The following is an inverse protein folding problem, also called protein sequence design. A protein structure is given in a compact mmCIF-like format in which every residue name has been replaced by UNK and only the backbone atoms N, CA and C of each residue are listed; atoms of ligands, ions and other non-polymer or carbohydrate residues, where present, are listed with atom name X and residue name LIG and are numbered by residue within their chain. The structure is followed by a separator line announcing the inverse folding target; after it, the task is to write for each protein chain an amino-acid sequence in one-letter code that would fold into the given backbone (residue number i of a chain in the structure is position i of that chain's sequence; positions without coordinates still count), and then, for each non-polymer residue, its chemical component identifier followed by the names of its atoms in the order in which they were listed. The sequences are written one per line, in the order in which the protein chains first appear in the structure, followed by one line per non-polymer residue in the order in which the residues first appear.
data_IF_608566050327
#
_entry.id   IF_608566050327
#
_cell.length_a   1.000
_cell.length_b   1.000
_cell.length_c   1.000
_cell.angle_alpha   90.00
_cell.angle_beta   90.00
_cell.angle_gamma   90.00
#
_symmetry.space_group_name_H-M   'P 1'
#
loop_
_entity.id
_entity.type
_entity.pdbx_description
1 polymer ?
#
# COMPACT_ATOMS: atom_id res chain seq x y z
N UNK A 1 -16.81 22.17 2.66
CA UNK A 1 -16.30 21.88 1.26
C UNK A 1 -14.82 22.76 1.17
N UNK A 2 -14.27 22.39 1.66
CA UNK A 2 -12.38 22.98 1.22
C UNK A 2 -11.79 21.64 1.82
N UNK A 3 -11.80 21.59 2.56
CA UNK A 3 -10.82 20.24 3.24
C UNK A 3 -11.00 19.07 2.67
N UNK A 4 -12.10 18.77 2.21
CA UNK A 4 -11.63 17.26 1.34
C UNK A 4 -11.00 17.59 0.01
N UNK A 5 -11.22 18.81 -0.61
CA UNK A 5 -10.64 19.12 -2.01
C UNK A 5 -8.99 18.57 -1.78
N UNK A 6 -8.80 19.63 -0.75
CA UNK A 6 -7.40 19.91 -0.19
C UNK A 6 -6.85 18.20 -0.08
N UNK A 7 -7.24 17.60 0.39
CA UNK A 7 -7.38 16.07 0.70
C UNK A 7 -6.78 15.32 -0.26
N UNK A 8 -7.62 15.42 -1.18
CA UNK A 8 -8.09 14.75 -2.36
C UNK A 8 -6.86 15.11 -3.24
N UNK A 9 -6.43 16.34 -3.42
CA UNK A 9 -5.25 16.59 -4.28
C UNK A 9 -3.82 16.20 -3.93
N UNK A 10 -3.63 16.09 -2.46
CA UNK A 10 -2.48 15.40 -2.15
C UNK A 10 -2.39 14.54 -2.06
N UNK A 11 -3.65 13.78 -1.60
CA UNK A 11 -3.62 11.86 -2.06
C UNK A 11 -3.54 11.43 -3.30
N UNK A 12 -4.05 12.25 -4.54
CA UNK A 12 -3.82 12.70 -5.57
C UNK A 12 -2.06 12.17 -6.21
N UNK A 13 -1.44 13.12 -5.51
CA UNK A 13 0.22 13.58 -5.64
C UNK A 13 0.52 12.27 -5.05
N UNK A 14 0.19 11.82 -3.37
CA UNK A 14 0.66 10.56 -3.11
C UNK A 14 0.70 9.40 -3.94
N UNK A 15 -0.13 9.02 -4.53
CA UNK A 15 -0.72 8.09 -5.85
C UNK A 15 0.67 8.39 -6.80
N UNK A 16 0.94 9.17 -7.60
CA UNK A 16 1.96 9.79 -8.34
C UNK A 16 3.32 8.98 -7.33
N UNK A 17 3.35 9.56 -6.38
CA UNK A 17 4.82 9.34 -6.21
C UNK A 17 4.86 7.82 -5.41
N UNK A 18 3.77 7.34 -4.93
CA UNK A 18 3.95 5.56 -4.69
C UNK A 18 3.58 4.50 -6.01
N UNK A 19 3.46 5.28 -7.03
CA UNK A 19 3.31 4.65 -8.30
C UNK A 19 4.79 4.62 -8.49
N UNK A 20 5.35 5.76 -8.34
CA UNK A 20 6.66 5.78 -8.85
C UNK A 20 8.01 4.63 -8.06
N UNK A 21 7.59 4.99 -6.19
CA UNK A 21 7.94 4.07 -5.56
C UNK A 21 7.60 2.32 -5.92
N UNK A 22 6.61 2.08 -5.98
CA UNK A 22 6.21 0.68 -6.76
C UNK A 22 7.37 0.38 -7.95
N UNK A 23 6.98 1.12 -8.84
CA UNK A 23 8.10 1.19 -10.23
C UNK A 23 9.08 0.81 -9.71
N UNK A 24 9.91 1.04 -8.84
CA UNK A 24 11.49 1.98 -8.58
C UNK A 24 11.79 0.19 -7.57
N UNK A 25 10.91 -0.44 -6.62
CA UNK A 25 10.95 -1.35 -5.81
C UNK A 25 9.80 -2.00 -6.27
N UNK A 26 9.47 -3.04 -7.37
CA UNK A 26 8.24 -3.84 -7.65
C UNK A 26 8.32 -4.77 -6.73
N UNK A 27 9.25 -5.41 -5.85
CA UNK A 27 9.24 -6.41 -5.11
C UNK A 27 8.77 -6.01 -3.74
N UNK A 28 8.55 -4.59 -3.32
CA UNK A 28 8.48 -4.33 -1.88
C UNK A 28 6.87 -4.09 -1.62
N UNK A 29 6.86 -4.70 -0.36
CA UNK A 29 4.79 -4.80 -0.08
C UNK A 29 4.69 -3.68 0.16
N UNK A 30 5.96 -2.93 0.86
CA UNK A 30 5.07 -1.77 1.49
C UNK A 30 4.42 -0.33 0.66
N UNK A 31 5.36 -0.70 -0.77
CA UNK A 31 5.05 0.43 -1.63
C UNK A 31 3.85 0.09 -2.35
N UNK A 32 3.61 -1.01 -2.70
CA UNK A 32 2.20 -1.18 -2.77
C UNK A 32 1.05 -1.20 -2.16
N UNK A 33 1.33 -1.28 -0.63
CA UNK A 33 0.66 -1.01 0.07
C UNK A 33 0.53 0.35 0.42
N UNK A 34 1.41 0.97 0.52
CA UNK A 34 1.07 3.04 0.50
C UNK A 34 0.36 3.11 -0.61
N UNK A 35 0.64 2.68 -1.94
CA UNK A 35 -0.16 3.17 -2.84
C UNK A 35 -1.45 2.61 -2.75
N UNK A 36 -1.78 1.56 -2.40
CA UNK A 36 -3.36 0.88 -2.17
C UNK A 36 -3.91 2.03 -1.32
N UNK A 37 -3.63 2.84 -0.03
CA UNK A 37 -3.89 3.52 0.73
C UNK A 37 -4.30 5.07 0.13
N UNK A 38 -3.31 5.34 -0.72
CA UNK A 38 -3.47 6.77 -1.55
C UNK A 38 -4.58 6.35 -2.23
N UNK A 39 -4.73 5.29 -2.96
CA UNK A 39 -6.12 5.02 -4.26
C UNK A 39 -7.06 4.87 -3.28
N UNK A 40 -7.16 4.31 -1.98
CA UNK A 40 -8.34 4.25 -1.13
C UNK A 40 -8.68 5.93 -0.66
N UNK A 41 -7.94 6.60 -0.38
CA UNK A 41 -7.83 8.06 0.03
C UNK A 41 -8.65 8.57 -0.87
N UNK A 42 -8.44 8.71 -2.22
CA UNK A 42 -8.93 9.48 -3.57
C UNK A 42 -10.23 8.65 -3.84
N UNK A 43 -10.75 7.39 -3.59
CA UNK A 43 -12.09 6.98 -3.65
C UNK A 43 -11.40 6.00 -5.01
N UNK A 44 -10.61 5.18 -5.53
CA UNK A 44 -10.42 4.56 -6.20
C UNK A 44 -10.33 3.38 -5.63
N UNK A 45 -11.40 2.91 -5.01
CA UNK A 45 -11.26 1.12 -4.28
C UNK A 45 -10.88 0.02 -5.44
N UNK A 46 -10.81 0.30 -6.62
CA UNK A 46 -11.16 -0.66 -7.34
C UNK A 46 -9.32 -0.84 -7.98
N UNK A 47 -8.43 0.44 -8.22
CA UNK A 47 -6.97 0.38 -7.84
C UNK A 47 -6.84 -0.12 -6.54
N UNK A 48 -7.33 0.22 -5.62
CA UNK A 48 -6.58 -0.01 -4.03
C UNK A 48 -6.76 -1.37 -4.06
N UNK A 49 -7.75 -2.08 -4.33
CA UNK A 49 -8.17 -3.45 -4.33
C UNK A 49 -6.99 -4.37 -4.55
N UNK A 50 -6.45 -3.47 -6.42
CA UNK A 50 -5.45 -4.45 -7.20
C UNK A 50 -4.06 -4.50 -6.63
N UNK A 51 -3.86 -3.01 -5.48
CA UNK A 51 -2.42 -2.42 -4.96
C UNK A 51 -2.46 -4.05 -3.42
N UNK A 52 -3.44 -3.46 -3.23
CA UNK A 52 -3.38 -4.63 -1.63
C UNK A 52 -3.00 -6.41 -1.75
N UNK A 53 -3.54 -6.32 -3.22
CA UNK A 53 -3.95 -7.75 -3.44
C UNK A 53 -1.99 -8.06 -3.79
N UNK A 54 -1.44 -7.33 -4.83
CA UNK A 54 0.22 -7.18 -4.96
C UNK A 54 0.84 -7.19 -4.03
N UNK A 55 0.56 -6.59 -3.29
CA UNK A 55 1.25 -6.40 -1.86
C UNK A 55 0.99 -7.57 -0.88
N UNK A 56 -0.05 -8.37 -0.86
CA UNK A 56 -0.37 -9.47 -0.14
C UNK A 56 0.29 -10.79 -0.73
N UNK A 57 0.24 -10.53 -2.34
CA UNK A 57 1.38 -11.62 -3.17
C UNK A 57 2.87 -11.77 -2.98
N UNK A 58 3.33 -10.41 -2.44
CA UNK A 58 4.67 -10.06 -2.41
C UNK A 58 4.87 -10.61 -0.93
N UNK A 59 3.98 -10.47 0.11
CA UNK A 59 4.04 -10.39 1.53
C UNK A 59 4.09 -12.00 1.94
N UNK A 60 3.50 -13.19 0.82
CA UNK A 60 3.50 -14.32 0.76
C UNK A 60 4.55 -15.22 0.27
N UNK A 61 5.29 -14.82 -1.15
CA UNK A 61 5.99 -15.25 -1.84
C UNK A 61 7.77 -14.61 -0.99
N UNK A 62 7.70 -13.41 -0.20
CA UNK A 62 8.82 -13.34 0.30
C UNK A 62 8.35 -14.34 1.99
N UNK A 63 9.43 -14.81 2.19
CA UNK A 63 9.82 -15.83 2.39
C UNK A 63 9.20 -15.36 4.45
N UNK A 64 8.13 -15.68 5.43
CA UNK A 64 7.73 -15.38 6.59
C UNK A 64 8.43 -15.39 7.60
N UNK A 65 10.15 -15.89 7.42
CA UNK A 65 10.67 -16.13 8.01
C UNK A 65 11.82 -15.19 8.05
N UNK A 66 11.82 -14.33 6.99
CA UNK A 66 12.67 -13.04 6.98
C UNK A 66 12.38 -12.15 8.07
N UNK A 67 12.36 -12.35 9.04
CA UNK A 67 12.37 -11.08 10.35
C UNK A 67 12.57 -9.89 9.02
N UNK A 68 12.07 -9.09 8.49
CA UNK A 68 11.81 -7.32 8.21
C UNK A 68 12.63 -6.70 9.39
N UNK A 69 13.66 -7.00 9.73
CA UNK A 69 13.83 -5.67 10.60
C UNK A 69 13.41 -4.49 10.48
N UNK A 70 12.21 -3.76 11.04
CA UNK A 70 10.93 -3.81 10.72
C UNK A 70 11.09 -2.91 9.30
N UNK A 71 9.86 -3.14 8.40
CA UNK A 71 9.83 -2.17 7.81
C UNK A 71 8.71 -1.02 7.82
N UNK A 72 9.01 0.02 8.75
CA UNK A 72 8.56 1.10 9.38
C UNK A 72 7.84 0.32 10.63
N UNK A 73 8.29 -0.65 11.17
CA UNK A 73 7.85 -1.55 12.13
C UNK A 73 6.90 -2.36 12.50
N UNK A 74 6.07 -2.69 11.53
CA UNK A 74 5.36 -3.80 10.94
C UNK A 74 6.06 -4.85 10.59
N UNK A 75 5.35 -5.65 11.03
CA UNK A 75 5.99 -6.95 10.84
C UNK A 75 4.63 -7.98 9.64
N UNK A 76 5.24 -8.38 8.69
CA UNK A 76 4.85 -9.20 7.29
C UNK A 76 3.34 -9.52 7.63
N UNK A 77 2.99 -10.35 8.89
CA UNK A 77 2.54 -10.81 9.46
C UNK A 77 1.00 -9.59 9.92
N UNK A 78 1.12 -8.43 10.34
CA UNK A 78 0.57 -7.30 10.89
C UNK A 78 0.18 -7.19 9.60
N UNK A 79 0.56 -6.85 8.63
CA UNK A 79 0.49 -6.35 7.19
C UNK A 79 -0.97 -7.32 6.34
N UNK A 80 -0.13 -8.82 6.80
CA UNK A 80 -1.72 -9.21 5.99
C UNK A 80 -2.54 -9.12 7.04
N UNK A 81 -3.06 -9.19 8.09
CA UNK A 81 -3.82 -8.98 8.54
C UNK A 81 -4.71 -7.98 8.40
N UNK A 82 -4.09 -6.83 8.08
CA UNK A 82 -4.41 -5.82 7.93
C UNK A 82 -5.06 -5.86 6.67
N UNK A 83 -4.60 -6.24 5.81
CA UNK A 83 -4.96 -6.37 4.48
C UNK A 83 -6.24 -7.15 3.89
N UNK A 84 -6.22 -8.85 4.95
CA UNK A 84 -7.70 -9.36 5.14
C UNK A 84 -8.51 -8.62 5.83
N UNK A 85 -8.62 -7.27 6.74
CA UNK A 85 -9.43 -6.41 7.03
C UNK A 85 -10.24 -5.45 5.89
N UNK A 86 -9.57 -5.46 4.99
CA UNK A 86 -9.74 -4.70 4.09
C UNK A 86 -10.49 -5.01 2.10
N UNK A 87 -10.50 -6.53 2.42
CA UNK A 87 -10.77 -7.33 1.38
C UNK A 87 -13.01 -7.29 1.68
#
# INVERSE_FOLDING_TARGET
MGQDAIAAGEYSSAVVAFRKAAYLRPQDPLAQLHLGLALEAIGDERSARRAFAAARSRLLDEAPDRAVDGIEGYSAAELLRFLESRT
#
